data_IF_192674320864
#
_entry.id   IF_192674320864
#
_cell.length_a   1.000
_cell.length_b   1.000
_cell.length_c   1.000
_cell.angle_alpha   90.00
_cell.angle_beta   90.00
_cell.angle_gamma   90.00
#
_symmetry.space_group_name_H-M   'P 1'
#
loop_
_entity.id
_entity.type
_entity.pdbx_description
1 polymer ?
#
# COMPACT_ATOMS: atom_id res chain seq x y z
N UNK A 1 -21.37 10.93 -27.34
CA UNK A 1 -19.81 11.09 -26.38
C UNK A 1 -20.04 9.28 -26.09
N UNK A 2 -18.44 8.89 -26.91
CA UNK A 2 -17.92 7.88 -26.01
C UNK A 2 -17.78 7.93 -24.94
N UNK A 3 -17.99 7.21 -24.06
CA UNK A 3 -16.98 6.92 -22.78
C UNK A 3 -15.41 6.62 -22.83
N UNK A 4 -14.50 7.32 -22.78
CA UNK A 4 -13.02 6.80 -23.08
C UNK A 4 -12.79 5.50 -22.01
N UNK A 5 -12.42 4.63 -22.36
CA UNK A 5 -12.27 3.03 -21.15
C UNK A 5 -10.95 3.12 -20.99
N UNK A 6 -9.81 4.14 -21.45
CA UNK A 6 -8.39 4.19 -20.89
C UNK A 6 -8.10 4.92 -19.37
N UNK A 7 -9.31 5.55 -19.34
CA UNK A 7 -9.04 6.06 -17.92
C UNK A 7 -9.06 5.63 -16.70
N UNK A 8 -9.56 4.50 -16.79
CA UNK A 8 -9.84 3.90 -15.12
C UNK A 8 -9.04 2.50 -15.07
N UNK A 9 -8.45 2.19 -16.24
CA UNK A 9 -6.89 1.50 -16.36
C UNK A 9 -6.14 2.14 -16.16
N UNK A 10 -5.56 3.09 -16.01
CA UNK A 10 -4.54 3.93 -15.89
C UNK A 10 -4.38 4.90 -14.89
N UNK A 11 -6.01 4.86 -13.80
CA UNK A 11 -6.08 5.08 -12.05
C UNK A 11 -5.78 4.00 -11.61
N UNK A 12 -5.75 2.28 -11.94
CA UNK A 12 -5.67 1.40 -11.75
C UNK A 12 -4.11 0.88 -11.23
N UNK A 13 -3.64 1.24 -12.23
CA UNK A 13 -1.98 0.93 -12.73
C UNK A 13 -0.89 2.28 -11.92
N UNK A 14 -1.71 2.93 -12.15
CA UNK A 14 -1.08 4.40 -10.82
C UNK A 14 -1.56 3.67 -9.45
N UNK A 15 -2.73 3.52 -8.95
CA UNK A 15 -3.10 2.95 -7.87
C UNK A 15 -2.03 2.04 -7.35
N UNK A 16 -1.27 0.57 -8.37
CA UNK A 16 -0.63 -0.15 -8.48
C UNK A 16 0.82 0.02 -7.88
N UNK A 17 0.98 1.45 -8.91
CA UNK A 17 2.45 1.63 -8.61
C UNK A 17 2.45 2.51 -7.25
N UNK A 18 1.84 3.49 -6.66
CA UNK A 18 1.62 3.68 -5.67
C UNK A 18 1.66 2.93 -4.42
N UNK A 19 1.17 1.97 -4.22
CA UNK A 19 0.71 0.69 -3.61
C UNK A 19 2.23 0.26 -3.36
N UNK A 20 2.79 -0.39 -3.98
CA UNK A 20 4.17 -0.54 -4.09
C UNK A 20 5.27 0.40 -4.07
N UNK A 21 5.11 1.52 -4.53
CA UNK A 21 6.29 2.46 -3.73
C UNK A 21 5.99 2.52 -2.34
N UNK A 22 5.16 2.26 -1.99
CA UNK A 22 4.61 2.24 -0.13
C UNK A 22 5.45 1.21 0.26
N UNK A 23 5.18 0.01 0.23
CA UNK A 23 5.78 -1.61 0.15
C UNK A 23 7.30 -1.01 0.49
N UNK A 24 7.89 -0.34 -0.78
CA UNK A 24 9.44 -0.34 -0.88
C UNK A 24 9.41 0.43 0.17
N UNK A 25 8.90 1.58 0.32
CA UNK A 25 9.23 2.33 1.91
C UNK A 25 9.03 1.90 3.00
N UNK A 26 7.95 1.04 3.35
CA UNK A 26 8.11 0.08 4.38
C UNK A 26 9.28 -0.70 4.70
N UNK A 27 9.65 -1.22 3.81
CA UNK A 27 10.99 -1.83 4.18
C UNK A 27 12.02 -1.38 4.19
N UNK A 28 12.47 0.27 3.71
CA UNK A 28 13.17 1.12 4.74
C UNK A 28 13.44 1.45 6.08
N UNK A 29 11.69 1.91 6.78
CA UNK A 29 11.57 1.53 7.36
C UNK A 29 11.31 0.72 8.51
N UNK A 30 11.24 -0.48 8.24
CA UNK A 30 11.00 -1.24 8.83
C UNK A 30 12.55 -1.89 9.48
N UNK A 31 13.73 -1.82 8.71
CA UNK A 31 14.91 -1.64 8.66
C UNK A 31 15.83 -0.91 9.97
N UNK A 32 15.46 0.69 9.45
CA UNK A 32 15.45 1.58 10.81
C UNK A 32 14.83 1.06 12.28
N UNK A 33 13.45 0.76 12.04
CA UNK A 33 12.72 0.90 13.35
C UNK A 33 13.59 -0.70 14.24
N UNK A 34 14.01 -1.62 13.47
CA UNK A 34 15.16 -2.59 13.81
C UNK A 34 15.90 -2.40 14.73
N UNK A 35 16.90 -1.53 13.74
CA UNK A 35 18.12 -0.74 14.27
C UNK A 35 18.03 -0.33 15.77
N UNK A 36 16.97 0.24 15.91
CA UNK A 36 16.67 1.44 16.98
C UNK A 36 15.76 0.65 18.11
N UNK A 37 16.08 -1.06 17.85
CA UNK A 37 15.08 -1.84 18.92
C UNK A 37 13.54 -1.64 19.42
N UNK A 38 12.91 -0.68 18.41
CA UNK A 38 11.58 -0.11 18.23
C UNK A 38 10.91 -1.68 18.56
N UNK A 39 10.28 -2.46 18.94
CA UNK A 39 9.75 -3.56 18.66
C UNK A 39 8.24 -3.81 17.64
N UNK A 40 7.67 -2.82 19.07
CA UNK A 40 6.27 -2.49 18.34
C UNK A 40 6.19 -1.51 17.21
N UNK A 41 6.87 -0.50 17.01
CA UNK A 41 6.79 -0.21 15.51
C UNK A 41 7.43 -0.95 14.48
N UNK A 42 8.21 -1.92 14.20
CA UNK A 42 8.85 -3.23 13.78
C UNK A 42 7.45 -3.97 12.94
N UNK A 43 6.59 -3.87 14.43
CA UNK A 43 6.00 -4.81 13.80
C UNK A 43 4.49 -4.45 13.23
N UNK A 44 4.40 -3.13 13.40
CA UNK A 44 3.40 -2.55 13.00
C UNK A 44 3.43 -2.00 11.38
N UNK A 45 5.21 -1.49 11.35
CA UNK A 45 5.68 -1.23 9.59
C UNK A 45 6.04 -3.07 8.85
N UNK A 46 5.86 -3.99 9.43
CA UNK A 46 6.18 -5.24 8.95
C UNK A 46 4.22 -5.84 8.62
N UNK A 47 3.44 -5.50 9.29
CA UNK A 47 1.99 -6.10 9.43
C UNK A 47 1.70 -4.97 8.05
N UNK A 48 1.81 -3.73 7.86
CA UNK A 48 1.33 -2.72 6.79
C UNK A 48 2.17 -3.08 5.96
N UNK A 49 3.76 -3.71 5.52
CA UNK A 49 4.16 -4.04 4.31
C UNK A 49 3.45 -5.31 3.83
N UNK A 50 3.38 -6.61 4.65
CA UNK A 50 2.21 -7.35 3.95
C UNK A 50 1.10 -7.09 3.92
N UNK A 51 0.24 -6.02 4.65
CA UNK A 51 -1.23 -5.35 3.67
C UNK A 51 -0.48 -5.23 2.24
N UNK A 52 0.14 -4.21 1.90
CA UNK A 52 0.43 -3.57 0.64
C UNK A 52 0.76 -4.86 -0.30
N UNK A 53 1.36 -5.73 0.32
CA UNK A 53 1.30 -6.73 -0.55
C UNK A 53 0.34 -7.91 -1.14
N UNK A 54 -0.24 -7.66 0.06
CA UNK A 54 -2.10 -8.58 -0.05
C UNK A 54 -2.97 -7.95 -1.57
N UNK A 55 -2.72 -6.58 -1.26
CA UNK A 55 -3.36 -5.39 -2.34
C UNK A 55 -2.57 -5.46 -3.57
N UNK A 56 -1.35 -5.24 -3.78
CA UNK A 56 -0.96 -5.71 -5.13
C UNK A 56 -1.24 -6.97 -5.70
N UNK A 57 -1.23 -8.41 -4.97
CA UNK A 57 -1.80 -9.52 -5.02
C UNK A 57 -3.04 -9.55 -5.48
N UNK A 58 -4.29 -8.75 -4.71
CA UNK A 58 -5.84 -8.46 -5.91
C UNK A 58 -6.36 -9.26 -4.57
N UNK A 59 -5.60 -9.34 -3.43
CA UNK A 59 -6.09 -10.23 -2.32
C UNK A 59 -6.74 -9.87 -1.39
N UNK A 60 -6.38 -8.53 -1.34
CA UNK A 60 -7.58 -7.41 -0.76
C UNK A 60 -8.14 -6.07 -1.39
N UNK A 61 -9.33 -6.09 -1.43
CA UNK A 61 -9.85 -4.64 -2.27
C UNK A 61 -9.37 -3.48 -1.36
N UNK A 62 -8.97 -2.32 -1.98
CA UNK A 62 -8.44 -1.48 -1.14
C UNK A 62 -9.48 -0.87 -0.12
N UNK A 63 -9.86 -0.82 0.76
CA UNK A 63 -10.92 -0.45 1.51
C UNK A 63 -10.45 0.72 1.69
N UNK A 64 -10.33 2.17 0.85
CA UNK A 64 -11.17 3.64 1.95
C UNK A 64 -11.88 3.60 2.28
N UNK A 65 -11.52 3.44 4.23
CA UNK A 65 -12.21 3.82 5.01
C UNK A 65 -12.90 5.04 5.00
N UNK A 66 -14.23 4.82 4.38
CA UNK A 66 -15.07 5.89 3.78
C UNK A 66 -15.13 7.37 5.39
N UNK A 67 -13.95 8.35 5.17
CA UNK A 67 -14.05 9.32 5.78
C UNK A 67 -15.55 9.88 6.64
N UNK A 68 -15.94 9.52 7.92
CA UNK A 68 -17.30 10.00 8.47
C UNK A 68 -17.42 11.48 8.09
N UNK A 69 -18.74 11.94 7.67
CA UNK A 69 -19.37 12.82 6.66
C UNK A 69 -19.40 14.32 8.22
#
# INVERSE_FOLDING_TARGET
MQPHPSQGKLENARTEQNIAYIRQMLGELGTVARNENADMLCYLIEMAYLEAGDVLAGSRPVSTIEKPR
#
